data_IF_470704767914
#
_entry.id   IF_470704767914
#
_cell.length_a   1.000
_cell.length_b   1.000
_cell.length_c   1.000
_cell.angle_alpha   90.00
_cell.angle_beta   90.00
_cell.angle_gamma   90.00
#
_symmetry.space_group_name_H-M   'P 1'
#
loop_
_entity.id
_entity.type
_entity.pdbx_description
1 polymer ?
#
# COMPACT_ATOMS: atom_id res chain seq x y z
N UNK A 1 15.92 0.15 16.18
CA UNK A 1 14.98 -0.08 15.05
C UNK A 1 14.37 0.60 14.51
N UNK A 2 14.48 1.32 13.22
CA UNK A 2 13.58 2.47 12.97
C UNK A 2 12.29 1.66 12.22
N UNK A 3 11.47 1.97 12.59
CA UNK A 3 10.11 1.66 11.90
C UNK A 3 9.95 2.44 10.67
N UNK A 4 9.80 2.52 9.47
CA UNK A 4 9.31 3.13 8.15
C UNK A 4 8.11 3.66 8.57
N UNK A 5 7.67 4.63 9.00
CA UNK A 5 6.34 5.39 8.45
C UNK A 5 6.25 5.57 7.57
N UNK A 6 5.11 5.62 6.60
CA UNK A 6 4.50 6.36 5.92
C UNK A 6 3.37 7.08 6.46
N UNK A 7 3.82 8.09 6.78
CA UNK A 7 2.29 9.21 7.14
C UNK A 7 2.59 9.88 5.84
N UNK A 8 1.45 9.87 5.30
CA UNK A 8 1.18 10.63 3.82
C UNK A 8 1.69 11.76 3.31
N UNK A 9 2.37 12.29 3.33
CA UNK A 9 3.54 13.61 3.47
C UNK A 9 3.33 13.47 1.70
N UNK A 10 3.21 15.32 1.42
CA UNK A 10 3.11 15.53 -0.12
C UNK A 10 4.76 15.43 -0.50
N UNK A 11 5.60 15.65 -0.05
CA UNK A 11 6.58 15.75 -0.56
C UNK A 11 7.81 14.70 -0.50
N UNK A 12 8.81 14.48 -1.44
CA UNK A 12 10.00 13.73 -1.50
C UNK A 12 10.55 13.96 -0.45
N UNK A 13 11.43 12.11 0.50
CA UNK A 13 12.43 12.66 1.04
C UNK A 13 13.84 13.01 0.36
N UNK A 14 14.04 14.08 1.20
CA UNK A 14 15.69 14.59 0.59
C UNK A 14 16.33 14.09 1.96
N UNK A 15 17.14 12.60 1.35
CA UNK A 15 17.98 12.00 1.96
C UNK A 15 18.48 10.33 1.81
N UNK A 16 19.23 9.60 1.68
CA UNK A 16 19.06 8.60 1.70
C UNK A 16 18.35 7.83 3.13
N UNK A 17 17.43 7.45 3.30
CA UNK A 17 16.63 6.74 4.92
C UNK A 17 15.60 5.90 4.20
N UNK A 18 15.58 4.73 4.98
CA UNK A 18 14.07 3.90 4.63
C UNK A 18 12.86 5.07 4.66
N UNK A 19 12.63 5.51 3.75
CA UNK A 19 11.22 6.72 3.44
C UNK A 19 10.98 5.74 2.37
N UNK A 20 9.68 6.31 2.16
CA UNK A 20 8.46 5.82 1.61
C UNK A 20 7.24 6.88 0.98
N UNK A 21 6.88 6.94 -0.09
CA UNK A 21 6.41 7.94 -0.35
C UNK A 21 5.29 7.64 -1.76
N UNK A 22 3.92 8.18 -1.45
CA UNK A 22 3.27 8.31 -2.99
C UNK A 22 3.96 8.77 -4.46
N UNK A 23 4.34 7.73 -5.12
CA UNK A 23 4.91 8.72 -5.98
C UNK A 23 4.26 8.33 -7.67
N UNK A 24 3.06 8.04 -7.20
CA UNK A 24 2.20 8.02 -8.58
C UNK A 24 0.80 7.63 -7.88
N UNK A 25 -0.13 8.30 -8.75
CA UNK A 25 -1.76 7.76 -8.55
C UNK A 25 -2.30 7.73 -9.73
N UNK A 26 -3.32 6.39 -10.32
CA UNK A 26 -4.34 6.62 -11.52
C UNK A 26 -5.72 6.45 -10.66
N UNK A 27 -6.60 7.14 -10.57
CA UNK A 27 -8.15 7.13 -10.34
C UNK A 27 -8.12 7.07 -8.88
N UNK A 28 -7.17 7.68 -8.27
CA UNK A 28 -7.24 7.73 -6.71
C UNK A 28 -7.17 9.36 -6.22
N UNK A 29 -7.51 9.60 -5.39
CA UNK A 29 -7.79 10.71 -4.53
C UNK A 29 -7.59 11.13 -3.21
N UNK A 30 -6.72 12.19 -3.12
CA UNK A 30 -6.45 12.21 -1.35
C UNK A 30 -7.43 12.89 -0.99
N UNK A 31 -8.07 12.84 0.50
CA UNK A 31 -8.63 13.59 0.95
C UNK A 31 -8.46 13.50 2.23
N UNK A 32 -7.41 14.42 2.50
CA UNK A 32 -7.41 15.31 4.24
C UNK A 32 -6.29 14.34 5.06
N UNK A 33 -6.81 12.73 5.10
CA UNK A 33 -6.01 12.04 6.10
C UNK A 33 -5.96 10.54 5.25
N UNK A 34 -6.39 9.96 3.76
CA UNK A 34 -6.28 9.15 3.24
C UNK A 34 -6.24 9.28 1.91
N UNK A 35 -6.14 7.97 1.15
CA UNK A 35 -6.32 7.70 -0.65
C UNK A 35 -7.51 7.34 -0.70
N UNK A 36 -8.55 7.53 -1.36
CA UNK A 36 -9.56 7.18 -1.67
C UNK A 36 -9.44 6.54 -3.58
N UNK A 37 -9.14 5.30 -3.12
CA UNK A 37 -8.71 4.52 -4.40
C UNK A 37 -10.33 3.51 -5.23
N UNK A 38 -10.68 4.25 -5.92
CA UNK A 38 -11.94 3.29 -6.66
C UNK A 38 -11.67 2.37 -7.86
N UNK A 39 -12.84 1.57 -8.18
CA UNK A 39 -12.59 0.56 -8.93
C UNK A 39 -12.03 1.08 -10.05
N UNK A 40 -10.43 0.21 -10.43
CA UNK A 40 -9.58 0.22 -11.65
C UNK A 40 -8.53 1.16 -11.17
N UNK A 41 -8.50 1.83 -9.50
CA UNK A 41 -7.73 2.88 -9.56
C UNK A 41 -6.50 2.21 -8.66
N UNK A 42 -5.36 2.62 -8.27
CA UNK A 42 -4.50 2.76 -7.80
C UNK A 42 -3.34 3.99 -6.97
N UNK A 43 -2.56 3.07 -6.19
CA UNK A 43 -1.84 4.27 -5.12
C UNK A 43 -0.29 3.44 -5.24
N UNK A 44 0.40 4.17 -5.88
CA UNK A 44 1.80 3.99 -5.93
C UNK A 44 2.69 3.96 -5.11
N UNK A 45 3.22 3.75 -4.35
CA UNK A 45 4.12 3.93 -2.99
C UNK A 45 5.37 3.49 -3.47
N UNK A 46 6.66 4.47 -3.48
CA UNK A 46 8.12 4.44 -3.70
C UNK A 46 9.10 4.07 -2.60
N UNK A 47 9.78 3.25 -2.36
CA UNK A 47 10.64 3.04 -1.03
C UNK A 47 11.79 2.32 -1.48
N UNK A 48 12.75 3.11 -0.67
CA UNK A 48 14.38 2.80 -0.49
C UNK A 48 14.46 1.18 0.11
N UNK A 49 15.66 0.54 -0.19
CA UNK A 49 15.58 -0.61 0.39
C UNK A 49 17.56 -0.75 0.35
N UNK A 50 17.73 -0.71 1.26
CA UNK A 50 19.53 -0.48 1.48
C UNK A 50 20.22 -1.93 1.25
N UNK A 51 21.30 -1.90 0.99
CA UNK A 51 21.99 -3.71 0.77
C UNK A 51 22.55 -4.34 2.04
N UNK A 52 21.78 -5.45 1.77
CA UNK A 52 21.88 -6.33 2.76
C UNK A 52 20.16 -6.28 3.68
N UNK A 53 19.62 -4.63 3.48
CA UNK A 53 18.25 -4.63 4.45
C UNK A 53 17.03 -5.82 3.93
N UNK A 54 16.36 -6.84 4.90
CA UNK A 54 15.56 -7.44 4.18
C UNK A 54 14.11 -6.55 4.89
N UNK A 55 13.54 -5.37 3.78
CA UNK A 55 12.42 -5.02 3.90
C UNK A 55 11.61 -6.29 4.23
N UNK A 56 10.18 -6.45 5.02
CA UNK A 56 9.95 -7.94 4.71
C UNK A 56 8.93 -8.18 5.35
N UNK A 57 8.10 -7.34 6.43
CA UNK A 57 6.25 -7.02 6.59
C UNK A 57 6.04 -5.49 6.26
N UNK A 58 5.06 -5.52 5.50
CA UNK A 58 3.96 -4.53 5.06
C UNK A 58 3.14 -5.18 6.18
N UNK A 59 2.93 -3.16 6.61
CA UNK A 59 1.45 -3.45 7.51
C UNK A 59 0.50 -2.28 6.60
N UNK A 60 -0.75 -2.65 6.21
CA UNK A 60 -1.34 -1.45 5.72
C UNK A 60 -2.40 -1.08 6.73
N UNK A 61 -3.02 0.14 6.29
CA UNK A 61 -4.44 0.40 7.58
C UNK A 61 -4.95 1.34 6.05
N UNK A 62 -5.97 0.31 5.82
CA UNK A 62 -7.43 -0.18 4.85
C UNK A 62 -8.69 0.48 5.28
N UNK A 63 -9.40 0.81 4.08
CA UNK A 63 -10.79 0.13 4.74
C UNK A 63 -11.69 0.15 3.28
N UNK A 64 -12.38 -0.70 3.51
CA UNK A 64 -12.71 -1.45 2.40
C UNK A 64 -14.39 -0.52 2.43
N UNK A 65 -14.99 -0.12 1.19
CA UNK A 65 -16.30 0.48 1.18
C UNK A 65 -16.89 0.10 -0.15
N UNK A 66 -18.22 -0.49 -0.29
CA UNK A 66 -19.27 -0.68 -0.99
C UNK A 66 -20.37 -0.67 -1.06
N UNK A 67 -21.51 0.23 -1.52
CA UNK A 67 -22.50 1.00 -1.82
C UNK A 67 -23.60 -0.69 -1.49
N UNK A 68 -23.34 -1.46 -2.86
CA UNK A 68 -23.80 -2.59 -2.27
C UNK A 68 -23.73 -3.99 -1.88
N UNK A 69 -22.92 -4.27 -0.57
CA UNK A 69 -22.05 -5.09 0.14
C UNK A 69 -21.55 -6.11 -0.63
N UNK A 70 -20.82 -5.52 -2.41
CA UNK A 70 -20.16 -6.31 -3.37
C UNK A 70 -18.64 -6.94 -2.95
N UNK A 71 -18.16 -8.05 -2.97
CA UNK A 71 -16.62 -8.08 -2.59
C UNK A 71 -16.07 -7.11 -3.17
N UNK A 72 -15.30 -6.60 -2.33
CA UNK A 72 -14.22 -5.74 -2.73
C UNK A 72 -12.53 -6.28 -2.87
N UNK A 73 -11.66 -6.27 -4.51
CA UNK A 73 -10.52 -6.89 -4.65
C UNK A 73 -9.23 -6.03 -4.55
N UNK A 74 -8.68 -6.26 -3.95
CA UNK A 74 -7.46 -5.68 -3.55
C UNK A 74 -6.38 -5.99 -4.06
N UNK A 75 -5.10 -5.55 -4.99
CA UNK A 75 -4.10 -6.30 -4.96
C UNK A 75 -2.93 -5.23 -4.91
N UNK A 76 -2.10 -6.41 -4.70
CA UNK A 76 -0.86 -5.60 -3.91
C UNK A 76 0.61 -6.14 -4.68
N UNK A 77 0.98 -5.33 -5.74
CA UNK A 77 2.36 -5.97 -6.30
C UNK A 77 3.68 -4.56 -5.87
N UNK A 78 5.00 -6.01 -5.64
CA UNK A 78 6.07 -4.95 -5.41
C UNK A 78 6.92 -5.44 -6.41
N UNK A 79 7.57 -3.76 -7.54
CA UNK A 79 7.74 -3.98 -8.18
C UNK A 79 7.04 -4.92 -9.75
N UNK A 80 5.92 -4.70 -9.62
CA UNK A 80 4.88 -5.41 -10.78
C UNK A 80 5.15 -7.18 -10.07
N UNK A 81 5.55 -7.23 -8.91
CA UNK A 81 5.08 -8.73 -8.88
C UNK A 81 4.04 -8.88 -8.03
N UNK A 82 2.92 -9.70 -8.15
CA UNK A 82 2.00 -9.77 -6.78
C UNK A 82 2.11 -10.46 -5.51
N UNK A 83 2.05 -9.48 -4.46
CA UNK A 83 2.65 -9.96 -3.28
C UNK A 83 1.94 -10.73 -1.95
N UNK A 84 0.54 -9.62 -2.21
CA UNK A 84 -0.67 -9.86 -1.48
C UNK A 84 -1.77 -9.55 -2.30
N UNK A 85 -3.00 -10.59 -2.06
CA UNK A 85 -4.13 -10.40 -2.67
C UNK A 85 -5.40 -10.13 -1.13
N UNK A 86 -6.46 -9.34 -1.14
CA UNK A 86 -7.44 -9.43 -0.17
C UNK A 86 -8.75 -9.52 -1.14
N UNK A 87 -9.61 -10.65 -1.01
CA UNK A 87 -10.58 -10.72 -1.52
C UNK A 87 -11.71 -10.26 -0.23
N UNK A 88 -13.13 -10.05 -0.49
CA UNK A 88 -13.87 -10.39 0.85
C UNK A 88 -14.99 -9.30 0.70
N UNK A 89 -16.25 -9.29 1.26
CA UNK A 89 -17.02 -8.38 2.05
C UNK A 89 -16.45 -6.98 2.77
N UNK A 90 -16.34 -5.88 2.16
CA UNK A 90 -16.14 -5.03 2.81
C UNK A 90 -17.26 -4.90 4.23
N UNK A 91 -15.86 -4.99 5.76
CA UNK A 91 -15.98 -5.35 7.19
C UNK A 91 -16.75 -3.90 7.23
N UNK A 92 -17.70 -4.56 8.54
CA UNK A 92 -18.38 -3.35 9.49
C UNK A 92 -17.58 -2.55 10.28
N UNK A 93 -15.83 -2.65 10.19
CA UNK A 93 -14.89 -1.98 10.74
C UNK A 93 -14.67 -0.82 9.78
N UNK A 94 -14.65 0.10 10.74
CA UNK A 94 -14.12 1.46 9.88
C UNK A 94 -12.46 1.86 9.10
N UNK A 95 -11.36 0.94 9.59
CA UNK A 95 -10.33 0.79 9.53
C UNK A 95 -9.79 -1.08 9.41
N UNK A 96 -8.94 -1.34 8.58
CA UNK A 96 -8.46 -2.55 9.04
C UNK A 96 -7.15 -2.80 8.84
N UNK A 97 -6.47 -3.79 9.80
CA UNK A 97 -5.17 -3.99 9.60
C UNK A 97 -4.71 -4.74 8.89
N UNK A 98 -4.44 -5.00 7.78
CA UNK A 98 -3.26 -5.87 6.59
C UNK A 98 -2.02 -6.32 6.44
N UNK A 99 -1.38 -7.21 7.27
CA UNK A 99 0.05 -7.67 7.31
C UNK A 99 0.15 -8.35 6.49
N UNK A 100 1.54 -8.69 5.34
CA UNK A 100 2.24 -9.26 4.82
C UNK A 100 3.29 -9.12 4.11
N UNK A 101 4.37 -10.09 4.47
CA UNK A 101 5.74 -9.98 3.78
C UNK A 101 6.20 -10.04 2.19
N UNK A 102 6.55 -8.96 1.80
CA UNK A 102 7.33 -8.82 0.19
C UNK A 102 8.61 -10.08 0.41
N UNK A 103 8.06 -11.16 -0.16
CA UNK A 103 9.63 -11.90 -0.41
C UNK A 103 10.86 -11.52 -1.11
N UNK A 104 12.19 -11.43 -0.62
CA UNK A 104 12.97 -11.11 -0.66
C UNK A 104 13.52 -11.10 -2.17
N UNK A 105 13.16 -11.88 -2.98
CA UNK A 105 13.44 -12.06 -4.48
C UNK A 105 12.69 -10.68 -5.40
N UNK A 106 11.58 -10.28 -4.97
CA UNK A 106 11.00 -9.32 -5.82
C UNK A 106 11.40 -7.79 -5.03
N UNK A 107 12.48 -7.70 -3.89
CA UNK A 107 13.23 -6.74 -3.30
C UNK A 107 14.62 -6.05 -4.38
N UNK A 108 14.78 -4.98 -4.70
CA UNK A 108 16.14 -4.37 -5.36
C UNK A 108 16.86 -3.94 -4.45
N UNK A 109 18.10 -3.58 -4.72
CA UNK A 109 18.81 -2.57 -3.73
C UNK A 109 18.03 -1.33 -4.19
N UNK A 110 18.12 -0.16 -3.40
CA UNK A 110 17.80 1.03 -4.25
C UNK A 110 16.16 1.21 -3.98
N UNK A 111 15.78 1.58 -5.42
CA UNK A 111 14.64 2.13 -5.37
C UNK A 111 13.39 1.02 -5.39
N UNK A 112 12.17 0.61 -5.12
CA UNK A 112 11.81 -0.35 -4.77
C UNK A 112 10.18 0.45 -4.95
N UNK A 113 8.37 0.13 -5.58
CA UNK A 113 7.55 0.35 -5.75
C UNK A 113 6.54 -0.61 -5.10
N UNK A 114 6.26 0.00 -4.01
CA UNK A 114 4.64 -1.16 -3.86
C UNK A 114 3.08 -0.26 -4.21
N UNK A 115 2.45 -1.00 -5.54
CA UNK A 115 1.41 -0.87 -6.12
C UNK A 115 -0.15 -1.04 -5.22
N UNK A 116 -0.78 -1.22 -5.05
CA UNK A 116 -1.82 -0.89 -4.20
C UNK A 116 -3.07 -0.60 -5.44
N UNK A 117 -3.58 -2.07 -5.74
CA UNK A 117 -4.73 -1.37 -6.64
C UNK A 117 -6.53 -2.02 -6.30
N UNK A 118 -7.23 -1.45 -6.20
CA UNK A 118 -8.45 -1.70 -6.58
C UNK A 118 -9.34 -2.33 -7.39
N UNK A 119 -9.05 -3.75 -7.66
CA UNK A 119 -10.08 -4.36 -8.31
C UNK A 119 -10.99 -4.98 -8.63
N UNK A 120 -11.66 -4.46 -7.49
CA UNK A 120 -13.21 -4.62 -7.38
C UNK A 120 -14.10 -3.66 -8.61
N UNK A 121 -15.14 -4.59 -8.44
CA UNK A 121 -15.96 -4.02 -9.23
C UNK A 121 -16.42 -2.35 -9.25
N UNK A 122 -17.26 -1.77 -9.89
CA UNK A 122 -18.06 -0.62 -10.08
C UNK A 122 -18.37 -0.25 -8.55
N UNK A 123 -18.06 0.75 -8.27
CA UNK A 123 -18.72 1.79 -6.83
C UNK A 123 -17.61 0.82 -5.90
N UNK A 124 -16.76 -0.14 -5.87
CA UNK A 124 -15.69 -0.24 -5.40
C UNK A 124 -15.14 0.82 -4.58
N UNK A 125 -14.67 1.01 -3.31
CA UNK A 125 -13.57 1.99 -3.04
C UNK A 125 -13.05 1.30 -2.26
N UNK A 126 -11.20 1.68 -2.24
CA UNK A 126 -10.76 1.37 -0.85
C UNK A 126 -10.07 2.90 -0.43
N UNK A 127 -10.02 3.11 1.04
CA UNK A 127 -9.62 3.77 1.49
C UNK A 127 -8.38 3.31 2.26
N UNK A 128 -6.86 4.02 1.52
CA UNK A 128 -5.66 3.80 2.12
C UNK A 128 -5.52 4.73 2.81
N UNK A 129 -5.15 4.96 4.40
CA UNK A 129 -5.01 5.69 5.56
C UNK A 129 -2.89 5.53 6.25
N UNK A 130 -2.52 4.80 6.08
CA UNK A 130 -1.21 4.48 6.06
C UNK A 130 -0.62 3.02 5.67
N UNK A 131 0.99 3.57 5.40
CA UNK A 131 1.12 2.26 5.04
C UNK A 131 2.99 2.16 6.23
N UNK A 132 3.15 0.68 6.32
CA UNK A 132 4.43 0.49 7.24
C UNK A 132 5.06 -0.13 6.73
N UNK A 133 6.96 -0.04 6.69
CA UNK A 133 7.33 -0.97 6.02
C UNK A 133 8.40 -1.30 7.57
N UNK A 134 8.53 -2.65 8.02
CA UNK A 134 8.87 -3.17 8.83
C UNK A 134 10.23 -3.96 8.11
N UNK A 135 11.74 -4.25 8.77
CA UNK A 135 11.99 -5.52 8.25
C UNK A 135 12.29 -6.69 8.99
N UNK A 136 12.49 -7.77 8.26
CA UNK A 136 12.62 -8.82 8.78
C UNK A 136 13.14 -9.04 9.95
N UNK A 137 12.98 -9.72 10.80
CA UNK A 137 13.72 -9.89 12.09
C UNK A 137 14.38 -11.03 11.81
#
# INVERSE_FOLDING_TARGET
>A
MQQVLVDFRTEAPSGGGNAALLTASSGALFRGDHWVIRAGGEAVIGFCCSAGTQLGRVTLVGSPRAKARRPVEIRMEANGTLVWTREGLPGTRTRELERFDIPAAVLRPGQNALTVRNCGSEGSVYRLYKVFFEPLS
#
